data_IF_139563859563
#
_entry.id   IF_139563859563
#
_cell.length_a   1.000
_cell.length_b   1.000
_cell.length_c   1.000
_cell.angle_alpha   90.00
_cell.angle_beta   90.00
_cell.angle_gamma   90.00
#
_symmetry.space_group_name_H-M   'P 1'
#
loop_
_entity.id
_entity.type
_entity.pdbx_description
1 polymer ?
#
# COMPACT_ATOMS: atom_id res chain seq x y z
N UNK A 1 -11.22 4.09 -23.84
CA UNK A 1 -10.31 3.64 -23.60
C UNK A 1 -10.31 2.97 -24.71
N UNK A 2 -9.45 3.64 -26.04
CA UNK A 2 -8.89 2.89 -27.22
C UNK A 2 -8.05 1.69 -26.84
N UNK A 3 -8.91 0.91 -27.35
CA UNK A 3 -8.08 -0.65 -27.97
C UNK A 3 -6.39 -0.69 -27.54
N UNK A 4 -5.49 -0.54 -27.22
CA UNK A 4 -4.15 -0.62 -27.05
C UNK A 4 -4.11 -2.26 -26.44
N UNK A 5 -3.21 -2.63 -27.55
CA UNK A 5 -2.64 -4.49 -27.82
C UNK A 5 -1.95 -4.05 -26.09
N UNK A 6 -2.43 -5.11 -25.42
CA UNK A 6 -1.93 -5.58 -24.52
C UNK A 6 -0.89 -6.20 -24.45
N UNK A 7 0.32 -5.73 -24.10
CA UNK A 7 1.94 -6.90 -24.14
C UNK A 7 1.69 -8.52 -23.98
N UNK A 8 0.62 -8.60 -23.12
CA UNK A 8 0.38 -10.44 -22.67
C UNK A 8 -0.53 -10.64 -23.36
N UNK A 9 -1.31 -11.85 -23.47
CA UNK A 9 -2.68 -12.06 -23.93
C UNK A 9 -3.46 -12.24 -22.44
N UNK A 10 -4.39 -12.68 -22.60
CA UNK A 10 -5.53 -12.17 -21.44
C UNK A 10 -5.05 -14.07 -20.32
N UNK A 11 -5.07 -14.67 -21.67
CA UNK A 11 -4.86 -16.04 -21.25
C UNK A 11 -3.62 -16.24 -20.16
N UNK A 12 -2.62 -15.62 -20.79
CA UNK A 12 -1.19 -15.61 -19.96
C UNK A 12 -1.39 -14.87 -18.61
N UNK A 13 -1.99 -13.88 -18.34
CA UNK A 13 -2.32 -12.87 -17.91
C UNK A 13 -3.13 -13.51 -16.27
N UNK A 14 -4.05 -14.19 -16.81
CA UNK A 14 -4.82 -15.50 -15.60
C UNK A 14 -4.13 -16.43 -15.63
N UNK A 15 -3.05 -17.03 -15.87
CA UNK A 15 -1.84 -17.64 -15.83
C UNK A 15 -1.43 -17.68 -14.76
N UNK A 16 -0.47 -16.63 -14.93
CA UNK A 16 0.75 -15.67 -14.12
C UNK A 16 -0.31 -15.04 -12.69
N UNK A 17 -1.16 -14.29 -13.12
CA UNK A 17 -2.20 -13.83 -11.10
C UNK A 17 -2.53 -15.64 -10.82
N UNK A 18 -3.46 -16.05 -11.33
CA UNK A 18 -3.13 -17.72 -10.27
C UNK A 18 -2.18 -18.28 -10.19
N UNK A 19 -1.07 -18.10 -10.66
CA UNK A 19 0.08 -19.40 -10.27
C UNK A 19 0.84 -18.64 -9.44
N UNK A 20 0.35 -17.10 -8.60
CA UNK A 20 1.25 -16.45 -8.46
C UNK A 20 0.33 -16.53 -6.96
N UNK A 21 -0.87 -16.73 -7.07
CA UNK A 21 -1.56 -16.57 -5.87
C UNK A 21 -1.62 -18.25 -5.71
N UNK A 22 -1.50 -18.83 -5.90
CA UNK A 22 -1.41 -20.16 -5.56
C UNK A 22 -0.15 -20.52 -5.20
N UNK A 23 1.15 -20.30 -5.91
CA UNK A 23 2.64 -20.24 -4.88
C UNK A 23 2.46 -19.56 -4.03
N UNK A 24 1.81 -18.35 -3.28
CA UNK A 24 1.70 -17.45 -2.39
C UNK A 24 1.16 -18.00 -1.26
N UNK A 25 0.14 -18.89 -1.52
CA UNK A 25 -0.52 -19.59 -0.38
C UNK A 25 0.17 -20.84 -0.19
N UNK A 26 0.27 -21.92 -0.72
CA UNK A 26 1.15 -22.86 -1.00
C UNK A 26 2.89 -21.98 0.08
N UNK A 27 3.43 -21.63 -0.73
CA UNK A 27 4.54 -20.98 0.33
C UNK A 27 4.11 -20.98 2.12
N UNK A 28 3.21 -20.55 1.84
CA UNK A 28 2.18 -19.72 3.72
C UNK A 28 2.39 -21.03 4.16
N UNK A 29 1.34 -22.11 3.40
CA UNK A 29 1.12 -22.93 4.31
C UNK A 29 2.24 -23.93 4.87
N UNK A 30 3.38 -24.10 3.99
CA UNK A 30 4.57 -24.67 3.68
C UNK A 30 4.99 -24.36 5.24
N UNK A 31 5.66 -22.95 5.23
CA UNK A 31 6.23 -22.03 6.22
C UNK A 31 5.35 -22.40 7.71
N UNK A 32 3.77 -22.49 7.73
CA UNK A 32 3.51 -22.72 9.07
C UNK A 32 3.61 -23.80 9.21
N UNK A 33 3.54 -25.22 8.48
CA UNK A 33 3.68 -26.49 8.73
C UNK A 33 4.93 -26.43 9.42
N UNK A 34 5.91 -25.87 9.12
CA UNK A 34 7.56 -25.85 9.70
C UNK A 34 7.33 -25.28 10.56
N UNK A 35 7.04 -24.13 11.01
CA UNK A 35 6.94 -23.47 11.99
C UNK A 35 6.19 -24.29 13.37
N UNK A 36 4.92 -24.88 12.97
CA UNK A 36 4.67 -26.16 13.96
C UNK A 36 5.89 -27.30 14.25
N UNK A 37 6.13 -27.55 12.90
CA UNK A 37 7.00 -28.88 13.40
C UNK A 37 8.16 -28.59 14.39
N UNK A 38 8.86 -27.56 14.10
CA UNK A 38 10.30 -27.11 15.02
C UNK A 38 10.09 -26.08 16.14
N UNK A 39 8.71 -25.40 15.94
CA UNK A 39 9.00 -24.59 17.59
C UNK A 39 7.76 -24.90 18.59
N UNK A 40 7.39 -25.73 18.10
CA UNK A 40 6.31 -26.58 19.50
C UNK A 40 5.18 -25.48 19.81
N UNK A 41 4.54 -24.81 18.29
CA UNK A 41 3.65 -23.96 19.29
C UNK A 41 2.03 -24.52 19.28
N UNK A 42 1.42 -24.18 20.58
CA UNK A 42 -0.11 -25.29 20.83
C UNK A 42 -1.21 -24.26 19.92
N UNK A 43 -2.09 -25.06 19.16
CA UNK A 43 -2.56 -24.25 18.73
C UNK A 43 -4.24 -23.57 18.71
N UNK A 44 -4.05 -23.41 20.16
CA UNK A 44 -5.89 -22.94 20.69
C UNK A 44 -5.73 -21.32 21.39
N UNK A 45 -5.07 -20.55 20.70
CA UNK A 45 -5.22 -19.12 21.49
C UNK A 45 -5.66 -18.28 20.32
N UNK A 46 -6.67 -17.58 20.28
CA UNK A 46 -6.83 -16.33 19.52
C UNK A 46 -5.78 -15.05 19.41
N UNK A 47 -4.53 -15.35 20.13
CA UNK A 47 -3.78 -13.68 19.99
C UNK A 47 -2.55 -13.71 18.89
N UNK A 48 -3.11 -14.46 17.46
CA UNK A 48 -1.74 -14.83 16.81
C UNK A 48 -2.39 -14.06 15.40
N UNK A 49 -3.41 -13.35 15.47
CA UNK A 49 -4.03 -12.94 13.71
C UNK A 49 -3.67 -11.40 13.03
N UNK A 50 -2.94 -10.94 13.46
CA UNK A 50 -2.71 -9.68 12.63
C UNK A 50 -0.98 -9.02 12.44
N UNK A 51 -0.82 -8.99 11.17
CA UNK A 51 0.23 -7.25 10.43
C UNK A 51 0.24 -7.13 8.88
N UNK A 52 0.58 -5.95 8.39
CA UNK A 52 1.28 -5.70 6.94
C UNK A 52 0.94 -4.40 5.91
N UNK A 53 1.66 -3.32 5.51
CA UNK A 53 1.39 -2.46 4.65
C UNK A 53 1.39 -1.91 3.43
N UNK A 54 1.19 -0.78 3.05
CA UNK A 54 0.83 -0.37 1.02
C UNK A 54 1.65 0.49 0.36
N UNK A 55 1.32 1.43 -0.61
CA UNK A 55 2.04 1.69 -1.94
C UNK A 55 1.72 3.15 -2.08
N UNK A 56 3.11 3.49 -3.67
CA UNK A 56 3.29 5.15 -3.60
C UNK A 56 4.01 5.79 -5.07
N UNK A 57 2.93 4.89 -5.84
CA UNK A 57 4.28 5.31 -7.61
C UNK A 57 3.65 6.10 -8.44
N UNK A 58 2.39 6.54 -8.41
CA UNK A 58 2.02 8.04 -9.18
C UNK A 58 2.43 9.36 -8.86
N UNK A 59 2.97 9.67 -7.89
CA UNK A 59 3.14 11.00 -7.62
C UNK A 59 4.59 11.64 -8.79
N UNK A 60 5.45 10.94 -9.26
CA UNK A 60 6.93 11.39 -9.82
C UNK A 60 6.46 11.84 -10.89
N UNK A 61 5.52 11.59 -12.33
CA UNK A 61 5.05 12.11 -13.32
C UNK A 61 4.45 13.09 -13.46
N UNK A 62 3.43 13.47 -12.41
CA UNK A 62 2.47 14.65 -12.16
C UNK A 62 3.16 16.36 -11.41
N UNK A 63 4.36 15.90 -10.86
CA UNK A 63 4.91 16.52 -9.93
C UNK A 63 6.40 16.53 -9.90
N UNK A 64 7.30 16.12 -10.84
CA UNK A 64 8.66 15.44 -11.29
C UNK A 64 9.03 15.20 -10.35
N UNK A 65 10.46 15.57 -10.09
CA UNK A 65 11.40 15.49 -9.03
C UNK A 65 10.76 15.46 -7.96
N UNK A 66 10.25 16.76 -7.65
CA UNK A 66 9.48 17.30 -5.95
C UNK A 66 8.51 16.17 -5.47
N UNK A 67 7.71 15.90 -6.19
CA UNK A 67 6.42 15.22 -5.80
C UNK A 67 6.90 13.96 -5.01
N UNK A 68 8.06 12.88 -5.69
CA UNK A 68 8.37 11.87 -5.01
C UNK A 68 9.24 12.18 -3.62
N UNK A 69 9.89 13.08 -3.53
CA UNK A 69 10.92 13.73 -2.70
C UNK A 69 10.08 14.00 -1.56
N UNK A 70 8.77 14.59 -1.82
CA UNK A 70 7.82 15.10 -0.87
C UNK A 70 6.73 14.15 -0.02
N UNK A 71 6.55 12.93 -0.92
CA UNK A 71 5.75 12.13 -0.93
C UNK A 71 7.24 11.28 0.45
N UNK A 72 8.27 11.07 -0.23
CA UNK A 72 8.59 10.06 0.74
C UNK A 72 9.64 10.82 1.90
N UNK A 73 9.40 11.73 2.39
CA UNK A 73 10.11 13.17 3.49
C UNK A 73 8.77 12.96 4.09
N UNK A 74 7.18 13.31 3.97
CA UNK A 74 6.20 13.08 4.50
C UNK A 74 5.77 11.90 4.92
N UNK A 75 5.56 10.79 4.06
CA UNK A 75 5.46 9.69 5.00
C UNK A 75 6.72 8.92 5.91
N UNK A 76 8.27 9.57 5.69
CA UNK A 76 8.75 9.61 6.83
C UNK A 76 8.65 10.30 8.33
N UNK A 77 8.06 11.14 8.59
CA UNK A 77 8.03 12.25 9.53
C UNK A 77 6.74 11.33 10.17
N UNK A 78 5.87 10.97 9.70
CA UNK A 78 4.29 10.42 10.01
C UNK A 78 5.02 8.89 10.85
N UNK A 79 5.73 8.10 10.25
CA UNK A 79 5.87 6.69 10.70
C UNK A 79 6.72 6.95 11.79
N UNK A 80 8.04 8.03 11.89
CA UNK A 80 8.79 8.19 13.26
C UNK A 80 7.99 8.69 14.05
N UNK A 81 7.07 9.29 13.76
CA UNK A 81 5.75 10.41 15.04
C UNK A 81 4.60 9.39 15.49
N UNK A 82 4.64 8.21 14.55
CA UNK A 82 3.45 7.38 15.21
C UNK A 82 4.56 6.40 16.01
N UNK A 83 5.89 6.08 15.75
CA UNK A 83 6.09 5.43 16.69
C UNK A 83 5.84 5.96 18.23
N UNK A 84 6.41 7.09 18.24
CA UNK A 84 6.11 7.53 19.78
C UNK A 84 4.89 7.18 20.34
N UNK A 85 3.98 7.23 19.50
CA UNK A 85 2.35 7.04 19.94
C UNK A 85 2.00 5.59 19.74
N UNK A 86 2.91 4.76 19.21
CA UNK A 86 2.13 3.37 18.49
C UNK A 86 3.15 2.58 20.11
N UNK A 87 4.05 3.06 20.67
CA UNK A 87 4.42 2.43 22.33
C UNK A 87 3.57 2.85 23.45
N UNK A 88 2.73 3.79 23.47
CA UNK A 88 1.76 3.92 24.64
C UNK A 88 1.10 2.61 24.94
N UNK A 89 0.25 2.53 24.11
CA UNK A 89 -0.79 1.25 23.92
C UNK A 89 -0.25 0.26 24.56
N UNK A 90 0.91 -0.20 24.41
CA UNK A 90 2.11 -1.42 24.73
C UNK A 90 2.15 -0.96 26.31
N UNK A 91 2.73 0.31 26.66
CA UNK A 91 3.28 0.43 28.05
C UNK A 91 1.86 0.47 29.13
N UNK A 92 0.72 1.05 28.61
CA UNK A 92 -0.21 1.14 29.39
C UNK A 92 -1.03 -0.04 29.17
N UNK A 93 -1.43 -0.30 28.36
CA UNK A 93 -2.47 -1.52 28.42
C UNK A 93 -1.56 -2.94 27.72
N UNK A 94 -0.96 -3.51 28.24
CA UNK A 94 0.02 -4.58 27.81
C UNK A 94 -0.84 -5.97 26.84
N UNK A 95 -1.63 -6.12 27.45
CA UNK A 95 -3.12 -7.41 27.01
C UNK A 95 -4.19 -6.45 25.79
N UNK A 96 -4.50 -5.27 25.51
CA UNK A 96 -4.85 -4.65 24.71
C UNK A 96 -4.24 -5.63 23.08
N UNK A 97 -5.28 -5.85 22.57
CA UNK A 97 -5.17 -6.47 21.11
C UNK A 97 -5.09 -5.24 20.18
N UNK A 98 -5.82 -4.35 20.51
CA UNK A 98 -5.88 -3.30 19.16
C UNK A 98 -6.24 -2.36 19.87
N UNK A 99 -5.76 -0.83 19.29
CA UNK A 99 -5.41 0.81 20.81
C UNK A 99 -7.15 1.22 20.31
N UNK A 100 -8.43 0.51 20.03
CA UNK A 100 -9.63 0.70 19.93
C UNK A 100 -9.92 0.13 21.26
N UNK A 101 -9.42 -0.92 21.96
CA UNK A 101 -9.33 -1.20 23.10
C UNK A 101 -9.36 -0.21 24.50
N UNK A 102 -7.69 0.42 23.94
CA UNK A 102 -7.45 1.35 24.89
C UNK A 102 -7.99 2.83 24.99
N UNK A 103 -8.77 3.13 24.07
CA UNK A 103 -9.72 3.99 23.23
C UNK A 103 -11.34 4.20 24.06
N UNK A 104 -11.70 3.02 24.16
CA UNK A 104 -12.78 2.39 24.82
C UNK A 104 -12.84 2.53 26.11
N UNK A 105 -11.60 1.84 27.11
CA UNK A 105 -11.40 2.18 28.80
C UNK A 105 -11.11 3.60 28.76
N UNK A 106 -10.41 4.43 28.04
CA UNK A 106 -10.13 5.45 28.18
C UNK A 106 -11.56 6.74 28.20
N UNK A 107 -11.81 6.71 27.08
CA UNK A 107 -12.60 7.68 26.22
C UNK A 107 -14.14 7.16 26.22
N UNK A 108 -14.71 6.05 26.86
CA UNK A 108 -16.00 5.51 26.76
C UNK A 108 -16.13 4.89 25.42
N UNK A 109 -17.71 4.83 25.80
CA UNK A 109 -18.36 3.74 24.78
C UNK A 109 -18.59 4.36 23.71
N UNK A 110 -19.50 5.73 23.36
CA UNK A 110 -19.58 6.77 22.44
C UNK A 110 -18.56 6.85 21.60
N UNK A 111 -16.99 7.28 22.25
CA UNK A 111 -15.48 7.81 21.86
C UNK A 111 -15.37 6.74 20.92
N UNK A 112 -15.41 5.63 21.70
CA UNK A 112 -14.70 4.36 20.98
C UNK A 112 -15.33 4.07 19.42
N UNK A 113 -16.82 4.01 19.56
CA UNK A 113 -17.59 3.74 18.50
C UNK A 113 -17.04 4.61 17.33
N UNK A 114 -16.62 5.85 17.22
CA UNK A 114 -16.39 6.86 16.77
C UNK A 114 -14.92 6.71 16.08
N UNK A 115 -14.07 6.08 16.73
CA UNK A 115 -12.62 5.90 16.70
C UNK A 115 -12.98 4.38 15.52
N UNK A 116 -13.85 3.35 15.88
CA UNK A 116 -14.46 2.50 15.25
C UNK A 116 -14.49 2.69 13.90
N UNK A 117 -15.16 3.25 13.59
CA UNK A 117 -15.92 4.23 12.09
C UNK A 117 -14.83 4.66 11.06
N UNK A 118 -13.96 5.70 12.16
CA UNK A 118 -12.89 6.21 11.18
C UNK A 118 -11.92 5.38 11.19
N UNK A 119 -11.36 4.23 12.23
CA UNK A 119 -10.80 3.42 11.46
C UNK A 119 -11.28 2.19 10.64
N UNK A 120 -12.22 1.78 10.48
CA UNK A 120 -13.00 1.08 9.40
C UNK A 120 -12.88 1.83 7.98
N UNK A 121 -13.45 3.36 7.84
CA UNK A 121 -13.02 4.03 6.75
C UNK A 121 -11.93 4.17 5.95
N UNK A 122 -10.36 3.97 7.47
CA UNK A 122 -9.19 4.18 6.79
C UNK A 122 -8.92 3.09 5.85
N UNK A 123 -9.29 1.99 6.91
CA UNK A 123 -9.17 0.11 6.07
C UNK A 123 -9.92 0.40 4.45
N UNK A 124 -11.45 0.55 4.31
CA UNK A 124 -11.88 1.00 3.48
C UNK A 124 -11.12 1.42 2.35
N UNK A 125 -10.64 2.60 2.60
CA UNK A 125 -10.35 3.67 1.85
C UNK A 125 -8.84 3.29 1.27
N UNK A 126 -7.78 2.61 1.84
CA UNK A 126 -6.88 2.64 1.55
C UNK A 126 -7.17 0.93 0.64
N UNK A 127 -8.07 0.22 1.20
CA UNK A 127 -7.81 -0.93 0.17
C UNK A 127 -8.70 -0.72 -0.91
N UNK A 128 -9.27 0.30 -1.14
CA UNK A 128 -10.16 0.41 -2.29
C UNK A 128 -8.88 1.34 -3.47
N UNK A 129 -7.78 1.50 -2.70
CA UNK A 129 -6.69 2.34 -3.54
C UNK A 129 -6.30 1.14 -3.71
N UNK A 130 -5.55 -0.04 -3.27
CA UNK A 130 -4.70 -0.97 -3.48
C UNK A 130 -5.68 -2.29 -4.57
N UNK A 131 -6.91 -2.22 -4.64
CA UNK A 131 -7.29 -3.02 -5.75
C UNK A 131 -7.76 -1.97 -6.95
N UNK A 132 -7.98 -0.93 -6.92
CA UNK A 132 -8.50 -0.71 -8.06
C UNK A 132 -6.81 0.06 -8.73
N UNK A 133 -5.99 0.34 -8.07
CA UNK A 133 -4.32 0.54 -9.11
C UNK A 133 -3.95 -1.12 -8.91
N UNK A 134 -4.36 -2.07 -8.73
CA UNK A 134 -3.51 -3.10 -8.64
C UNK A 134 -4.13 -3.78 -10.13
N UNK A 135 -5.72 -3.36 -10.06
CA UNK A 135 -6.49 -3.84 -11.25
C UNK A 135 -6.18 -3.36 -12.24
N UNK A 136 -5.70 -2.01 -12.19
CA UNK A 136 -5.66 -1.20 -13.34
C UNK A 136 -4.64 -1.57 -14.16
N UNK A 137 -3.43 -1.93 -13.14
CA UNK A 137 -1.95 -2.34 -13.51
C UNK A 137 -2.50 -3.45 -13.95
N UNK A 138 -2.49 -4.52 -13.90
CA UNK A 138 -3.01 -5.66 -14.24
C UNK A 138 -3.48 -5.85 -15.44
N UNK A 139 -5.26 -5.21 -15.88
CA UNK A 139 -5.70 -4.89 -17.20
C UNK A 139 -4.22 -4.13 -17.99
N UNK A 140 -3.95 -3.12 -17.84
CA UNK A 140 -3.41 -2.85 -18.98
C UNK A 140 -1.93 -3.45 -19.35
N UNK A 141 -1.04 -4.20 -18.40
CA UNK A 141 -0.10 -5.21 -18.95
C UNK A 141 -1.20 -6.69 -19.24
N UNK A 142 -2.39 -7.09 -18.98
CA UNK A 142 -2.68 -8.56 -19.28
C UNK A 142 -3.65 -8.61 -20.46
N UNK A 143 -4.66 -7.84 -19.86
CA UNK A 143 -5.88 -7.17 -20.84
C UNK A 143 -6.88 -8.14 -19.99
N UNK A 144 -6.71 -8.78 -18.53
CA UNK A 144 -7.50 -9.22 -17.78
C UNK A 144 -8.65 -7.86 -17.32
N UNK A 145 -10.41 -8.21 -18.01
CA UNK A 145 -10.89 -7.60 -17.08
C UNK A 145 -10.73 -7.47 -15.64
N UNK A 146 -10.82 -5.78 -15.64
CA UNK A 146 -10.64 -5.22 -13.90
C UNK A 146 -11.53 -5.54 -13.09
N UNK A 147 -12.86 -5.95 -13.25
CA UNK A 147 -13.57 -6.36 -12.45
C UNK A 147 -12.97 -7.86 -12.01
N UNK A 148 -13.01 -9.14 -13.16
CA UNK A 148 -11.78 -9.84 -12.71
C UNK A 148 -10.72 -10.18 -12.16
N UNK A 149 -9.90 -8.98 -12.39
CA UNK A 149 -8.46 -8.65 -11.82
C UNK A 149 -8.84 -8.10 -9.93
N UNK A 150 -10.06 -7.02 -9.59
CA UNK A 150 -10.32 -7.02 -8.40
C UNK A 150 -10.75 -8.29 -7.51
N UNK A 151 -11.56 -8.91 -8.02
CA UNK A 151 -11.75 -10.43 -7.31
C UNK A 151 -10.71 -11.40 -7.43
N UNK A 152 -9.45 -11.68 -8.04
CA UNK A 152 -8.44 -12.03 -8.46
C UNK A 152 -7.39 -12.25 -7.43
N UNK A 153 -7.49 -10.77 -7.32
CA UNK A 153 -5.80 -10.43 -6.95
C UNK A 153 -5.83 -10.09 -5.01
N UNK A 154 -7.19 -10.26 -4.51
CA UNK A 154 -7.08 -10.35 -3.21
C UNK A 154 -7.32 -11.94 -2.71
N UNK A 155 -7.50 -13.26 -3.58
CA UNK A 155 -8.47 -13.63 -3.22
C UNK A 155 -7.18 -15.06 -2.58
N UNK A 156 -5.63 -15.35 -2.75
CA UNK A 156 -4.78 -15.63 -1.97
C UNK A 156 -4.40 -15.28 -0.87
N UNK A 157 -4.58 -13.99 -0.50
CA UNK A 157 -4.69 -13.45 0.26
C UNK A 157 -5.42 -13.53 1.71
N UNK A 158 -7.12 -13.99 1.30
CA UNK A 158 -7.79 -14.42 1.65
C UNK A 158 -7.38 -16.08 2.43
N UNK A 159 -7.28 -17.00 1.57
CA UNK A 159 -6.85 -18.36 2.05
C UNK A 159 -4.97 -18.41 2.87
N UNK A 160 -4.15 -17.55 2.33
CA UNK A 160 -2.85 -17.32 3.20
C UNK A 160 -3.32 -16.46 4.39
N UNK A 161 -4.19 -15.80 4.32
CA UNK A 161 -4.17 -14.97 5.63
C UNK A 161 -5.31 -15.71 6.46
N UNK A 162 -6.05 -16.78 6.38
CA UNK A 162 -7.04 -17.60 7.18
C UNK A 162 -5.99 -18.63 7.90
N UNK A 163 -5.02 -19.03 7.10
CA UNK A 163 -3.97 -20.44 7.47
C UNK A 163 -3.00 -19.45 8.03
N UNK A 164 -2.55 -18.31 7.75
CA UNK A 164 -1.43 -18.14 8.26
C UNK A 164 -1.86 -17.49 9.31
N UNK A 165 -0.64 -17.97 10.65
CA UNK A 165 -0.80 -17.53 11.75
C UNK A 165 0.50 -16.14 12.14
N UNK A 166 0.35 -14.90 12.36
CA UNK A 166 1.14 -14.29 12.58
C UNK A 166 2.52 -13.68 12.13
N UNK A 167 2.95 -15.18 12.72
CA UNK A 167 4.67 -15.15 12.37
C UNK A 167 5.24 -15.82 10.95
N UNK A 168 3.96 -16.51 10.14
CA UNK A 168 4.44 -16.91 9.14
C UNK A 168 3.60 -15.65 8.19
N UNK A 169 2.89 -14.65 8.45
CA UNK A 169 2.06 -13.43 7.45
C UNK A 169 3.77 -12.74 7.52
N UNK A 170 4.53 -12.53 9.01
CA UNK A 170 5.24 -11.55 8.50
C UNK A 170 6.71 -11.96 7.88
N UNK A 171 6.55 -13.73 7.78
CA UNK A 171 7.81 -14.45 7.11
C UNK A 171 7.44 -13.92 5.78
N UNK A 172 6.15 -14.22 5.32
CA UNK A 172 5.97 -14.12 3.88
C UNK A 172 6.44 -12.50 3.86
N UNK A 173 5.84 -11.48 4.40
CA UNK A 173 5.60 -10.31 4.06
C UNK A 173 7.14 -9.80 3.85
N UNK A 174 8.19 -10.02 4.63
CA UNK A 174 9.38 -10.09 4.95
C UNK A 174 9.94 -10.70 3.45
N UNK A 175 9.59 -11.75 2.36
CA UNK A 175 9.86 -12.10 1.33
C UNK A 175 9.22 -11.64 0.33
N UNK A 176 7.99 -11.10 0.25
CA UNK A 176 7.54 -10.19 -0.59
C UNK A 176 7.97 -9.16 -0.53
N UNK A 177 8.48 -8.48 0.37
CA UNK A 177 9.12 -6.97 0.79
C UNK A 177 10.58 -7.11 -0.03
N UNK A 178 11.53 -8.16 0.03
CA UNK A 178 12.82 -8.73 -0.49
C UNK A 178 12.81 -8.28 -1.83
N UNK A 179 11.84 -9.18 -2.68
CA UNK A 179 11.04 -9.69 -3.62
C UNK A 179 10.97 -8.01 -4.32
N UNK A 180 9.74 -7.33 -3.49
CA UNK A 180 10.12 -6.38 -4.42
C UNK A 180 11.02 -5.38 -4.87
N UNK A 181 11.98 -5.44 -3.53
CA UNK A 181 13.56 -4.48 -3.39
C UNK A 181 13.88 -5.15 -4.65
N UNK A 182 14.45 -6.50 -4.89
CA UNK A 182 15.09 -6.89 -5.94
C UNK A 182 14.61 -6.36 -7.12
N UNK A 183 13.34 -5.88 -7.34
CA UNK A 183 12.62 -5.46 -8.49
C UNK A 183 12.96 -4.13 -8.76
N UNK A 184 12.59 -3.35 -7.75
CA UNK A 184 13.47 -1.91 -7.39
C UNK A 184 14.61 -1.76 -7.91
N UNK A 185 15.57 -2.35 -7.32
CA UNK A 185 16.96 -2.38 -7.64
C UNK A 185 17.13 -2.41 -9.01
N UNK A 186 17.07 -3.72 -9.69
CA UNK A 186 16.76 -4.35 -11.23
C UNK A 186 16.42 -3.25 -12.05
N UNK A 187 15.05 -2.25 -11.96
CA UNK A 187 14.28 -1.15 -12.69
C UNK A 187 15.49 0.05 -12.28
N UNK A 188 16.16 0.27 -11.40
CA UNK A 188 16.59 1.56 -11.53
C UNK A 188 18.26 1.21 -11.95
N UNK A 189 18.82 0.24 -11.88
CA UNK A 189 20.26 -0.01 -12.13
C UNK A 189 20.16 -0.25 -13.95
N UNK A 190 19.00 -0.86 -14.03
CA UNK A 190 18.63 -0.90 -15.99
C UNK A 190 18.14 0.43 -16.12
N UNK A 191 17.83 1.66 -15.84
CA UNK A 191 17.27 2.71 -16.15
C UNK A 191 18.57 3.68 -15.87
N UNK A 192 19.35 3.50 -14.95
CA UNK A 192 20.33 4.44 -14.61
C UNK A 192 21.90 4.07 -15.21
N UNK A 193 21.82 2.87 -15.68
CA UNK A 193 23.55 2.35 -15.95
C UNK A 193 23.17 1.43 -17.33
N UNK A 194 22.08 0.55 -17.87
CA UNK A 194 22.31 -0.36 -18.36
C UNK A 194 21.53 -0.45 -19.57
N UNK A 195 20.55 0.05 -19.69
CA UNK A 195 19.57 0.44 -20.74
C UNK A 195 20.32 1.28 -21.76
N UNK A 196 20.06 0.35 -23.27
CA UNK A 196 20.58 1.65 -24.24
C UNK A 196 19.83 2.72 -24.51
N UNK A 197 18.43 2.86 -24.48
CA UNK A 197 17.71 4.09 -24.10
C UNK A 197 18.51 4.97 -23.73
N UNK A 198 18.97 4.70 -22.26
CA UNK A 198 19.13 5.52 -21.40
C UNK A 198 20.90 5.80 -21.02
N UNK A 199 21.12 4.69 -20.94
CA UNK A 199 22.99 4.51 -20.91
C UNK A 199 23.68 5.41 -19.81
N UNK A 200 23.27 6.10 -19.34
CA UNK A 200 23.87 6.70 -18.07
C UNK A 200 22.52 8.19 -17.58
N UNK A 201 23.47 8.33 -16.09
CA UNK A 201 22.18 9.40 -15.56
C UNK A 201 22.55 10.66 -16.29
N UNK A 202 23.87 11.10 -16.99
CA UNK A 202 23.51 11.97 -17.70
C UNK A 202 22.72 12.08 -18.81
N UNK A 203 22.16 11.37 -19.47
CA UNK A 203 22.00 10.86 -20.74
C UNK A 203 20.02 10.89 -20.14
N UNK A 204 19.98 10.75 -19.20
CA UNK A 204 18.34 10.85 -18.77
C UNK A 204 18.66 12.28 -18.18
N UNK A 205 19.21 13.24 -17.65
CA UNK A 205 18.91 14.40 -17.27
C UNK A 205 19.09 15.09 -18.73
N UNK A 206 19.77 14.41 -20.04
CA UNK A 206 19.72 15.57 -20.84
C UNK A 206 18.44 15.60 -21.93
N UNK A 207 18.02 13.96 -21.58
CA UNK A 207 16.52 13.90 -22.05
C UNK A 207 15.35 14.51 -21.27
N UNK A 208 15.62 14.58 -19.85
CA UNK A 208 14.32 15.43 -19.33
C UNK A 208 14.37 17.06 -19.54
N UNK A 209 15.50 17.41 -19.56
CA UNK A 209 15.90 19.12 -20.00
C UNK A 209 15.46 18.75 -21.45
N UNK A 210 15.48 18.41 -22.19
CA UNK A 210 14.89 18.44 -23.71
C UNK A 210 13.39 18.27 -23.54
N UNK A 211 12.92 17.53 -22.75
CA UNK A 211 11.50 17.23 -22.62
C UNK A 211 10.81 18.67 -22.15
N UNK A 212 11.53 19.08 -20.93
CA UNK A 212 11.34 20.44 -20.14
C UNK A 212 10.90 21.96 -21.70
N UNK A 213 11.87 21.45 -22.53
CA UNK A 213 11.80 22.66 -23.90
C UNK A 213 10.69 22.33 -24.50
N UNK A 214 10.45 21.05 -24.83
CA UNK A 214 9.18 20.88 -25.52
C UNK A 214 7.63 21.01 -24.67
N UNK A 215 7.93 20.45 -23.56
CA UNK A 215 6.38 20.52 -22.59
C UNK A 215 6.97 21.08 -21.20
N UNK A 216 7.28 22.63 -21.57
CA UNK A 216 7.07 23.31 -20.18
C UNK A 216 6.00 22.57 -19.19
N UNK A 217 6.22 22.55 -17.17
CA UNK A 217 5.69 22.25 -16.73
C UNK A 217 5.24 23.67 -16.06
N UNK A 218 3.80 24.00 -15.71
CA UNK A 218 3.50 25.22 -15.30
C UNK A 218 3.85 25.23 -14.06
N UNK A 219 3.71 26.14 -13.45
CA UNK A 219 4.22 26.63 -11.73
C UNK A 219 5.63 25.88 -11.10
N UNK A 220 6.42 25.44 -12.29
CA UNK A 220 7.94 25.05 -12.13
C UNK A 220 8.68 25.94 -12.49
N UNK A 221 10.23 25.70 -11.88
CA UNK A 221 10.60 27.29 -12.10
C UNK A 221 11.60 26.82 -13.32
N UNK A 222 11.25 27.33 -14.16
CA UNK A 222 11.93 27.36 -15.30
C UNK A 222 10.76 26.40 -16.75
N UNK A 223 9.88 25.96 -15.87
CA UNK A 223 9.05 24.61 -16.60
C UNK A 223 9.82 23.32 -16.45
N UNK A 224 11.05 23.21 -15.40
CA UNK A 224 11.89 22.61 -15.38
C UNK A 224 11.68 20.76 -14.62
N UNK A 225 11.28 20.05 -15.25
CA UNK A 225 11.05 18.17 -14.49
C UNK A 225 12.14 18.11 -13.81
N UNK A 226 13.08 18.58 -13.10
CA UNK A 226 14.49 18.73 -12.35
C UNK A 226 14.38 19.49 -11.31
N UNK A 227 13.63 20.46 -11.05
CA UNK A 227 13.53 21.33 -10.15
C UNK A 227 12.58 21.02 -8.85
N UNK A 228 13.19 21.90 -7.76
CA UNK A 228 12.42 21.38 -6.28
C UNK A 228 11.63 22.80 -5.98
N UNK A 229 11.67 23.87 -6.66
CA UNK A 229 10.87 24.73 -7.11
C UNK A 229 9.83 24.35 -7.83
N UNK A 230 8.79 23.67 -6.94
CA UNK A 230 7.36 23.28 -7.99
C UNK A 230 6.10 24.39 -6.92
N UNK A 231 5.34 24.73 -7.47
CA UNK A 231 4.48 25.07 -6.89
C UNK A 231 3.12 23.86 -6.56
N UNK A 232 3.23 23.03 -7.86
CA UNK A 232 2.34 21.59 -7.35
C UNK A 232 2.71 20.96 -6.71
N UNK A 233 4.12 20.70 -6.27
CA UNK A 233 4.50 19.73 -5.40
C UNK A 233 4.75 20.10 -4.34
N UNK A 234 4.55 21.31 -3.85
CA UNK A 234 4.14 21.68 -2.58
C UNK A 234 2.49 21.77 -2.31
N UNK A 235 1.35 22.05 -3.05
CA UNK A 235 0.11 21.67 -2.84
C UNK A 235 0.30 19.91 -2.59
N UNK A 236 0.65 18.94 -3.40
CA UNK A 236 0.59 17.44 -3.07
C UNK A 236 1.53 17.52 -1.59
N UNK A 237 2.54 18.31 -1.36
CA UNK A 237 3.24 17.60 0.28
C UNK A 237 2.25 17.93 1.13
N UNK A 238 1.41 19.38 0.96
CA UNK A 238 0.55 19.83 2.20
C UNK A 238 -0.78 18.50 2.43
N UNK A 239 -1.45 18.08 1.16
CA UNK A 239 -2.64 16.84 1.20
C UNK A 239 -1.50 15.75 1.70
N UNK A 240 -0.59 15.01 1.05
CA UNK A 240 0.19 13.80 1.03
C UNK A 240 0.25 14.21 3.04
N UNK A 241 0.91 14.83 3.78
CA UNK A 241 1.02 14.99 4.97
C UNK A 241 -0.04 14.98 5.98
N UNK A 242 -1.70 15.31 5.13
CA UNK A 242 -2.51 15.58 5.84
C UNK A 242 -3.25 14.23 5.58
N UNK A 243 -3.50 13.57 4.68
CA UNK A 243 -3.86 12.20 4.42
C UNK A 243 -3.06 11.32 4.61
N UNK A 244 -2.24 10.89 5.06
CA UNK A 244 -1.27 10.09 5.23
C UNK A 244 -0.94 9.88 6.43
N UNK A 245 -0.67 10.95 7.53
CA UNK A 245 -1.21 10.60 8.72
C UNK A 245 -2.15 10.05 9.12
N UNK A 246 -3.37 10.32 8.66
CA UNK A 246 -4.76 9.89 8.63
C UNK A 246 -4.80 8.26 8.52
N UNK A 247 -3.90 7.84 7.29
CA UNK A 247 -3.91 6.47 7.28
C UNK A 247 -2.83 5.63 8.21
N UNK A 248 -1.87 6.05 8.55
CA UNK A 248 -0.88 5.48 9.99
C UNK A 248 -1.24 5.54 11.08
N UNK A 249 -1.83 6.51 11.65
CA UNK A 249 -2.35 6.83 13.06
C UNK A 249 -3.86 6.30 13.23
N UNK A 250 -4.37 6.07 12.01
CA UNK A 250 -6.20 5.38 12.21
C UNK A 250 -6.18 4.03 11.95
N UNK A 251 -4.87 3.55 11.08
CA UNK A 251 -5.17 2.04 11.03
C UNK A 251 -4.84 1.15 12.00
N UNK A 252 -5.34 0.37 12.20
CA UNK A 252 -4.93 -0.99 13.38
C UNK A 252 -4.23 -1.74 13.06
N UNK A 253 -3.92 -1.81 11.57
CA UNK A 253 -2.62 -2.68 10.94
C UNK A 253 -1.32 -2.22 11.74
N UNK A 254 -1.20 -1.04 11.99
CA UNK A 254 0.18 -0.62 12.57
C UNK A 254 -0.04 -0.79 13.79
N UNK A 255 -1.01 -0.58 14.32
CA UNK A 255 -0.98 -0.34 16.00
C UNK A 255 -0.61 -1.85 16.41
N UNK A 256 -1.45 -3.37 15.61
CA UNK A 256 -1.51 -4.32 15.53
C UNK A 256 0.24 -5.32 15.65
N UNK A 257 1.23 -4.15 15.03
CA UNK A 257 2.51 -4.63 14.86
C UNK A 257 3.32 -4.52 15.91
N UNK A 258 3.12 -2.73 16.48
CA UNK A 258 3.73 -2.83 17.86
C UNK A 258 3.32 -3.38 19.08
N UNK A 259 2.48 -3.51 18.91
CA UNK A 259 1.56 -4.36 20.13
C UNK A 259 2.14 -5.97 20.23
N UNK A 260 2.35 -6.39 18.73
CA UNK A 260 3.01 -7.89 18.92
C UNK A 260 4.61 -7.85 19.08
N UNK A 261 5.24 -6.83 18.51
CA UNK A 261 6.94 -6.35 18.78
C UNK A 261 7.51 -6.65 19.94
N UNK A 262 8.25 -7.03 20.47
CA UNK A 262 9.16 -6.88 21.47
C UNK A 262 9.30 -5.37 21.77
N UNK A 263 9.30 -4.58 23.50
CA UNK A 263 8.97 -3.31 23.49
C UNK A 263 10.82 -2.36 22.71
N UNK A 264 11.73 -3.26 23.21
CA UNK A 264 13.07 -3.06 22.65
C UNK A 264 13.39 -3.18 21.07
N UNK A 265 12.41 -3.77 20.24
CA UNK A 265 12.56 -3.93 19.03
C UNK A 265 11.49 -2.92 18.26
N UNK A 266 10.60 -2.64 19.01
CA UNK A 266 9.84 -1.95 17.94
C UNK A 266 10.10 -0.43 17.62
N UNK A 267 10.32 0.13 18.63
CA UNK A 267 11.16 1.72 18.66
C UNK A 267 12.27 1.52 17.17
N UNK A 268 13.51 0.85 17.46
CA UNK A 268 14.49 1.06 16.51
C UNK A 268 13.61 0.46 14.81
N UNK A 269 12.88 -0.72 15.29
CA UNK A 269 11.94 -0.90 13.98
C UNK A 269 11.25 -0.15 13.03
N UNK A 270 10.22 1.12 13.77
CA UNK A 270 9.76 1.83 13.11
C UNK A 270 10.63 2.96 12.29
N UNK A 271 11.38 2.95 13.43
CA UNK A 271 12.59 4.63 13.05
C UNK A 271 13.49 3.91 11.42
N UNK A 272 14.10 2.58 11.63
CA UNK A 272 14.48 2.06 10.30
C UNK A 272 13.75 1.97 9.13
N UNK A 273 12.26 1.30 9.43
CA UNK A 273 11.13 1.62 8.94
C UNK A 273 10.71 2.65 7.69
N UNK A 274 10.84 3.57 8.59
CA UNK A 274 10.06 4.83 8.22
C UNK A 274 11.63 5.73 7.56
N UNK A 275 12.69 5.51 7.57
CA UNK A 275 13.87 6.07 6.81
C UNK A 275 14.05 5.02 5.74
N UNK A 276 13.51 3.93 5.66
CA UNK A 276 14.01 2.60 4.50
C UNK A 276 12.95 3.14 3.59
N UNK A 277 11.88 3.32 3.84
CA UNK A 277 10.29 3.88 3.44
C UNK A 277 10.73 5.44 2.62
N UNK A 278 11.75 6.28 3.23
CA UNK A 278 12.14 7.21 2.37
C UNK A 278 12.74 6.94 0.77
N UNK A 279 14.10 5.87 1.73
CA UNK A 279 15.05 5.77 0.21
C UNK A 279 14.33 4.91 -0.62
N UNK A 280 13.62 3.80 -0.50
CA UNK A 280 12.61 3.12 -1.52
C UNK A 280 11.62 3.88 -2.03
N UNK A 281 11.11 4.49 -1.89
CA UNK A 281 9.99 4.95 -2.21
C UNK A 281 10.13 6.39 -3.74
N UNK A 282 11.53 6.88 -3.08
CA UNK A 282 12.30 8.11 -3.73
C UNK A 282 12.91 7.39 -5.03
N UNK A 283 13.47 6.33 -4.80
CA UNK A 283 14.21 5.77 -5.57
C UNK A 283 13.30 5.07 -6.63
N UNK A 284 12.25 4.37 -6.24
CA UNK A 284 11.22 3.81 -6.82
C UNK A 284 10.31 4.68 -7.86
N UNK A 285 10.08 5.73 -7.23
CA UNK A 285 9.21 7.15 -7.93
C UNK A 285 9.64 7.51 -9.01
N UNK A 286 11.26 8.46 -8.34
CA UNK A 286 12.29 9.05 -9.22
C UNK A 286 12.31 8.28 -10.72
N UNK A 287 13.04 7.36 -10.39
CA UNK A 287 13.66 6.12 -11.27
C UNK A 287 12.08 5.96 -12.90
N UNK A 288 11.42 5.66 -11.83
CA UNK A 288 9.64 4.97 -13.16
C UNK A 288 9.39 6.03 -13.86
N UNK A 289 8.94 7.70 -12.55
CA UNK A 289 8.00 8.30 -13.60
C UNK A 289 9.08 9.13 -13.65
N UNK A 290 10.61 9.35 -13.67
CA UNK A 290 11.26 10.40 -14.56
C UNK A 290 11.45 9.67 -16.10
N UNK A 291 11.54 8.19 -15.97
CA UNK A 291 11.92 7.63 -17.25
C UNK A 291 10.42 7.31 -18.18
N UNK A 292 9.63 7.66 -17.53
CA UNK A 292 8.42 7.69 -18.34
C UNK A 292 7.98 9.11 -19.04
N UNK A 293 8.95 10.58 -18.75
CA UNK A 293 8.78 11.54 -19.10
C UNK A 293 9.87 11.60 -20.04
N UNK A 294 11.27 10.83 -19.92
CA UNK A 294 12.18 10.86 -20.58
C UNK A 294 11.89 10.23 -21.92
N UNK A 295 10.81 8.81 -21.58
CA UNK A 295 10.48 8.02 -22.55
C UNK A 295 9.31 8.83 -23.88
N UNK A 296 8.50 9.48 -23.37
CA UNK A 296 7.32 9.88 -23.79
C UNK A 296 7.52 10.25 -25.63
N UNK A 297 8.39 10.59 -25.78
CA UNK A 297 8.67 11.42 -27.11
C UNK A 297 9.64 10.11 -28.33
N UNK A 298 9.70 8.63 -27.21
CA UNK A 298 10.75 7.83 -27.80
C UNK A 298 9.56 6.46 -28.64
N UNK A 299 10.16 5.73 -30.11
CA UNK A 299 8.72 5.14 -30.50
C UNK A 299 8.36 3.67 -29.13
N UNK A 300 9.51 3.55 -28.24
CA UNK A 300 9.58 2.20 -27.58
C UNK A 300 8.56 2.55 -26.88
N UNK A 301 7.79 4.08 -26.83
CA UNK A 301 6.88 4.06 -25.95
C UNK A 301 5.25 3.64 -25.89
N UNK A 302 4.60 2.98 -25.13
CA UNK A 302 3.21 2.41 -25.62
C UNK A 302 2.71 3.67 -26.62
N UNK A 303 2.67 4.46 -25.88
CA UNK A 303 1.19 6.06 -26.34
C UNK A 303 1.93 6.94 -27.74
N UNK A 304 3.11 6.28 -28.03
CA UNK A 304 4.33 6.73 -29.37
C UNK A 304 3.36 6.80 -30.62
N UNK A 305 2.89 8.68 -31.25
CA UNK A 305 3.62 9.53 -30.79
C UNK A 305 3.16 10.11 -29.70
N UNK A 306 1.73 10.47 -29.45
CA UNK A 306 0.98 10.61 -27.95
C UNK A 306 1.24 10.69 -26.79
N UNK A 307 1.69 11.08 -25.77
CA UNK A 307 1.41 11.39 -24.42
C UNK A 307 0.77 10.61 -23.69
N UNK A 308 0.90 10.03 -22.89
CA UNK A 308 0.18 9.49 -21.93
C UNK A 308 -1.05 10.15 -21.33
N UNK A 309 -2.38 9.78 -21.48
CA UNK A 309 -3.16 10.31 -21.32
C UNK A 309 -3.56 10.43 -19.90
N UNK A 310 -4.27 11.80 -19.45
CA UNK A 310 -4.36 12.52 -18.23
C UNK A 310 -4.95 11.00 -17.38
N UNK A 311 -6.09 10.76 -18.06
CA UNK A 311 -6.95 9.42 -17.88
C UNK A 311 -6.03 8.37 -17.31
N UNK A 312 -5.37 7.67 -18.39
CA UNK A 312 -4.17 6.79 -17.57
C UNK A 312 -3.61 7.51 -16.66
N UNK A 313 -2.73 8.45 -16.58
CA UNK A 313 -1.68 8.91 -15.90
C UNK A 313 -2.60 8.74 -14.07
N UNK A 314 -4.10 9.27 -13.80
CA UNK A 314 -4.63 9.48 -12.87
C UNK A 314 -5.02 7.88 -12.42
N UNK A 315 -4.91 7.19 -13.04
CA UNK A 315 -5.76 5.22 -12.68
C UNK A 315 -4.14 5.07 -12.48
N UNK A 316 -3.05 5.60 -12.13
CA UNK A 316 -1.52 4.64 -11.83
C UNK A 316 -0.80 3.94 -13.09
N UNK A 317 -1.09 4.26 -14.36
CA UNK A 317 -0.51 3.17 -15.65
C UNK A 317 1.00 4.03 -15.99
N UNK A 318 2.09 4.97 -15.30
CA UNK A 318 3.20 5.35 -15.14
C UNK A 318 3.83 4.29 -15.25
N UNK A 319 3.92 3.45 -14.01
CA UNK A 319 4.74 2.53 -13.55
C UNK A 319 4.66 1.03 -15.01
N UNK A 320 3.63 0.75 -15.67
CA UNK A 320 3.83 -0.20 -16.82
C UNK A 320 3.72 0.54 -18.07
N UNK A 321 3.83 1.82 -18.30
CA UNK A 321 4.03 2.77 -19.57
C UNK A 321 6.04 2.43 -19.41
N UNK A 322 6.45 2.89 -18.44
CA UNK A 322 7.91 2.82 -18.36
C UNK A 322 8.44 1.56 -18.24
N UNK A 323 7.84 1.15 -17.49
CA UNK A 323 8.52 -0.41 -17.41
C UNK A 323 8.48 -1.60 -18.74
N UNK A 324 7.34 -1.18 -19.72
CA UNK A 324 6.83 -1.62 -21.44
C UNK A 324 7.98 -0.87 -21.88
N UNK A 325 8.41 0.61 -22.16
CA UNK A 325 9.34 1.06 -22.64
C UNK A 325 10.74 0.94 -22.46
N UNK A 326 11.13 0.40 -21.28
CA UNK A 326 12.00 0.23 -20.84
C UNK A 326 12.40 -1.29 -21.76
N UNK A 327 12.08 -2.42 -21.27
CA UNK A 327 12.08 -3.56 -21.28
C UNK A 327 10.93 -4.74 -22.09
N UNK A 328 10.32 -3.64 -22.88
CA UNK A 328 9.07 -4.57 -23.60
C UNK A 328 8.34 -5.63 -22.96
N UNK A 329 8.13 -6.94 -23.19
CA UNK A 329 7.41 -8.23 -22.37
C UNK A 329 8.33 -8.89 -20.90
N UNK A 330 9.61 -7.98 -21.13
CA UNK A 330 10.03 -8.59 -20.03
C UNK A 330 9.67 -7.44 -18.71
N UNK A 331 9.70 -6.39 -19.15
CA UNK A 331 9.63 -5.01 -18.36
C UNK A 331 7.80 -5.41 -17.49
N UNK A 332 6.63 -5.55 -18.65
CA UNK A 332 5.47 -5.84 -18.18
C UNK A 332 5.49 -6.68 -17.55
N UNK A 333 6.06 -8.09 -17.36
CA UNK A 333 5.91 -9.19 -16.62
C UNK A 333 6.92 -9.05 -15.65
N UNK A 334 7.61 -8.25 -14.95
CA UNK A 334 8.45 -8.11 -14.24
C UNK A 334 7.89 -7.16 -13.14
N UNK A 335 7.01 -6.21 -14.14
CA UNK A 335 5.75 -5.42 -13.50
C UNK A 335 5.12 -5.66 -12.89
N UNK A 336 4.07 -6.83 -13.63
CA UNK A 336 2.68 -7.83 -13.08
C UNK A 336 3.18 -8.75 -11.67
N UNK A 337 4.61 -9.03 -11.56
CA UNK A 337 4.30 -9.75 -10.95
C UNK A 337 5.37 -8.52 -9.08
N UNK A 338 5.71 -8.03 -9.48
CA UNK A 338 5.70 -6.52 -8.48
C UNK A 338 4.47 -6.08 -7.88
N UNK A 339 3.50 -5.88 -8.52
CA UNK A 339 2.46 -5.24 -8.82
C UNK A 339 1.96 -6.27 -7.42
N UNK A 340 1.51 -7.12 -7.80
CA UNK A 340 1.07 -8.96 -7.26
C UNK A 340 2.03 -8.66 -5.67
N UNK A 341 3.08 -9.03 -5.73
CA UNK A 341 4.11 -8.73 -4.38
C UNK A 341 3.34 -7.96 -3.55
N UNK A 342 3.03 -6.37 -4.47
CA UNK A 342 2.76 -5.62 -3.01
C UNK A 342 1.55 -5.35 -3.06
N UNK A 343 0.68 -5.46 -3.29
CA UNK A 343 -0.60 -5.57 -3.58
C UNK A 343 -1.18 -6.90 -2.22
N UNK A 344 -0.99 -8.12 -2.79
CA UNK A 344 -1.04 -8.88 -1.40
C UNK A 344 -0.10 -9.09 -0.64
N UNK A 345 0.98 -8.36 -0.41
CA UNK A 345 1.25 -7.85 1.63
C UNK A 345 0.53 -6.98 1.71
N UNK A 346 0.18 -6.08 0.95
CA UNK A 346 -0.58 -4.95 1.26
C UNK A 346 -1.64 -5.05 1.97
N UNK A 347 -2.41 -6.05 1.24
CA UNK A 347 -3.79 -6.47 1.58
C UNK A 347 -4.20 -7.94 2.85
N UNK A 348 -3.36 -8.14 2.79
CA UNK A 348 -3.19 -9.10 4.36
C UNK A 348 -2.67 -8.52 5.64
N UNK A 349 -2.33 -7.29 5.41
CA UNK A 349 -2.61 -6.64 6.81
C UNK A 349 -3.73 -5.93 6.89
N UNK A 350 -5.06 -5.41 5.60
CA UNK A 350 -6.07 -4.72 6.02
C UNK A 350 -7.21 -5.73 6.37
N UNK A 351 -6.95 -6.44 5.61
CA UNK A 351 -7.75 -7.80 6.28
C UNK A 351 -7.75 -8.14 7.78
N UNK A 352 -6.75 -8.29 7.96
CA UNK A 352 -6.19 -8.62 9.81
C UNK A 352 -6.63 -7.39 10.81
N UNK A 353 -6.34 -6.02 10.32
CA UNK A 353 -7.11 -5.02 10.98
C UNK A 353 -7.84 -4.79 10.67
N UNK A 354 -9.04 -5.13 9.42
CA UNK A 354 -10.66 -4.87 9.90
C UNK A 354 -10.91 -6.16 10.24
N UNK A 355 -10.28 -7.29 10.69
CA UNK A 355 -10.80 -8.32 11.32
C UNK A 355 -10.71 -8.84 13.00
N UNK A 356 -9.27 -7.71 13.21
CA UNK A 356 -9.42 -7.72 14.94
C UNK A 356 -10.06 -6.66 15.62
N UNK A 357 -10.41 -5.88 14.54
CA UNK A 357 -11.44 -4.87 15.13
C UNK A 357 -12.86 -5.10 14.84
N UNK A 358 -13.32 -6.30 13.82
CA UNK A 358 -14.44 -6.52 14.33
C UNK A 358 -14.89 -8.02 15.37
N UNK A 359 -13.30 -8.38 15.49
CA UNK A 359 -13.36 -9.78 16.27
C UNK A 359 -13.62 -9.40 17.98
N UNK A 360 -12.44 -8.15 18.39
CA UNK A 360 -12.30 -7.19 19.59
C UNK A 360 -13.09 -6.32 19.87
N UNK A 361 -13.33 -5.57 19.14
CA UNK A 361 -13.67 -4.25 19.47
C UNK A 361 -14.74 -4.31 19.45
N UNK A 362 -15.52 -4.61 18.15
CA UNK A 362 -17.28 -5.30 18.32
C UNK A 362 -18.05 -6.14 18.72
N UNK A 363 -17.09 -7.56 18.28
CA UNK A 363 -17.92 -8.57 18.71
C UNK A 363 -17.65 -8.96 20.19
N UNK A 364 -16.69 -8.79 20.58
CA UNK A 364 -16.15 -9.20 22.03
C UNK A 364 -16.56 -8.30 22.72
N UNK A 365 -16.45 -6.64 22.49
CA UNK A 365 -17.13 -5.71 23.38
C UNK A 365 -18.35 -5.57 23.82
N UNK A 366 -19.37 -5.50 22.13
CA UNK A 366 -20.33 -5.26 22.60
C UNK A 366 -21.19 -6.73 22.69
N UNK A 367 -21.22 -7.82 21.79
CA UNK A 367 -22.17 -8.86 21.27
C UNK A 367 -21.97 -10.14 22.41
N UNK A 368 -20.52 -10.57 22.98
CA UNK A 368 -20.84 -11.33 23.38
C UNK A 368 -18.77 -11.75 24.13
N UNK A 369 -19.33 -10.67 25.47
CA UNK A 369 -18.07 -10.32 26.28
C UNK A 369 -17.25 -11.59 27.05
N UNK A 370 -18.30 -13.32 26.94
CA UNK A 370 -17.40 -14.32 27.33
C UNK A 370 -17.27 -15.08 26.03
N UNK A 371 -17.21 -14.81 25.15
CA UNK A 371 -16.66 -15.17 24.18
C UNK A 371 -15.37 -16.62 24.22
N UNK A 372 -15.41 -17.55 23.87
CA UNK A 372 -14.43 -18.16 23.60
C UNK A 372 -12.79 -18.11 22.42
N UNK A 373 -11.89 -18.33 22.81
CA UNK A 373 -10.87 -18.00 21.70
C UNK A 373 -11.31 -18.96 20.11
N UNK A 374 -12.19 -19.83 20.45
CA UNK A 374 -12.37 -20.89 19.47
C UNK A 374 -13.47 -19.89 18.44
N UNK A 375 -14.25 -19.37 19.00
CA UNK A 375 -15.10 -18.57 18.61
C UNK A 375 -14.73 -17.43 18.16
N UNK A 376 -13.64 -16.46 18.86
CA UNK A 376 -13.35 -15.52 18.60
C UNK A 376 -12.57 -15.50 16.83
N UNK A 377 -11.67 -16.75 17.02
CA UNK A 377 -11.35 -17.28 15.59
C UNK A 377 -12.08 -17.44 14.10
N UNK A 378 -12.73 -17.95 14.72
CA UNK A 378 -14.15 -18.43 13.87
C UNK A 378 -14.74 -17.17 13.27
N UNK A 379 -15.27 -15.90 14.04
CA UNK A 379 -15.67 -14.26 13.58
C UNK A 379 -14.64 -13.43 13.07
N UNK A 380 -12.94 -13.67 13.44
CA UNK A 380 -12.00 -13.36 12.33
C UNK A 380 -12.00 -13.79 11.15
N UNK A 381 -12.30 -14.92 11.21
CA UNK A 381 -12.07 -15.77 9.28
C UNK A 381 -13.15 -15.39 8.92
N UNK A 382 -14.32 -15.44 9.54
CA UNK A 382 -15.67 -14.55 8.56
C UNK A 382 -15.49 -13.26 8.16
N UNK A 383 -15.27 -12.51 8.90
CA UNK A 383 -15.00 -10.94 8.75
C UNK A 383 -13.83 -10.52 7.70
N UNK A 384 -12.70 -11.75 7.62
CA UNK A 384 -11.42 -11.59 6.29
C UNK A 384 -11.99 -11.72 5.17
N UNK A 385 -13.23 -12.74 4.92
CA UNK A 385 -13.49 -12.96 3.91
C UNK A 385 -14.91 -12.01 3.08
N UNK A 386 -15.72 -11.89 3.97
CA UNK A 386 -16.78 -10.84 3.81
C UNK A 386 -16.18 -9.32 3.42
N UNK A 387 -15.12 -9.14 3.97
CA UNK A 387 -14.76 -7.77 4.11
C UNK A 387 -14.22 -7.73 2.99
N UNK A 388 -13.47 -8.65 2.47
CA UNK A 388 -12.57 -9.16 1.14
C UNK A 388 -13.92 -8.82 -0.10
N UNK A 389 -15.01 -9.82 0.29
CA UNK A 389 -16.12 -9.72 -0.94
C UNK A 389 -16.83 -8.84 -1.16
N UNK A 390 -17.11 -7.32 0.13
CA UNK A 390 -17.00 -6.38 0.06
C UNK A 390 -16.04 -5.47 -0.72
N UNK A 391 -15.30 -5.58 -0.67
CA UNK A 391 -14.43 -4.46 -0.88
C UNK A 391 -14.02 -4.72 -2.42
N UNK A 392 -13.78 -6.27 -2.85
CA UNK A 392 -13.74 -6.83 -4.40
C UNK A 392 -14.75 -5.84 -4.98
N UNK A 393 -16.03 -6.03 -4.38
CA UNK A 393 -17.20 -5.68 -4.89
C UNK A 393 -17.36 -4.08 -5.27
N UNK A 394 -17.00 -3.35 -4.47
CA UNK A 394 -16.57 -2.04 -4.20
C UNK A 394 -16.09 -1.22 -4.90
N UNK A 395 -14.88 -2.11 -4.88
CA UNK A 395 -13.63 -1.77 -5.62
C UNK A 395 -13.82 -1.31 -7.64
N UNK A 396 -14.76 -2.99 -8.00
CA UNK A 396 -15.38 -2.82 -9.03
C UNK A 396 -16.67 -1.81 -9.67
N UNK A 397 -16.92 -1.50 -8.42
CA UNK A 397 -18.27 -0.80 -8.48
C UNK A 397 -17.87 0.85 -9.05
N UNK A 398 -16.36 1.47 -7.85
CA UNK A 398 -15.71 2.30 -8.08
C UNK A 398 -15.12 2.33 -9.50
N UNK A 399 -14.77 1.24 -10.34
CA UNK A 399 -14.35 1.85 -11.67
C UNK A 399 -15.61 1.43 -12.29
N UNK A 400 -16.65 1.50 -12.40
CA UNK A 400 -17.46 1.49 -13.11
C UNK A 400 -18.04 2.72 -12.68
N UNK A 401 -17.81 3.65 -11.99
CA UNK A 401 -18.19 5.18 -11.53
C UNK A 401 -17.56 6.06 -12.04
N UNK A 402 -16.45 5.64 -12.65
CA UNK A 402 -14.95 6.37 -13.34
C UNK A 402 -14.14 7.13 -12.27
N UNK A 403 -14.04 6.56 -11.29
CA UNK A 403 -13.61 6.94 -9.78
C UNK A 403 -12.18 6.55 -9.71
N UNK A 404 -11.39 7.47 -9.82
CA UNK A 404 -9.66 7.44 -10.07
C UNK A 404 -9.29 7.43 -8.98
N UNK A 405 -7.89 6.90 -8.94
CA UNK A 405 -6.83 6.82 -7.55
C UNK A 405 -6.71 8.20 -7.26
N UNK A 406 -6.31 9.28 -8.02
CA UNK A 406 -6.15 10.45 -7.52
C UNK A 406 -7.26 10.94 -6.28
N UNK A 407 -8.41 10.67 -7.28
CA UNK A 407 -9.81 11.40 -6.28
C UNK A 407 -9.80 10.48 -4.94
N UNK A 408 -9.49 8.83 -4.89
CA UNK A 408 -9.99 8.52 -3.50
C UNK A 408 -9.04 9.06 -2.86
N UNK A 409 -7.77 9.12 -3.26
CA UNK A 409 -6.67 9.99 -2.65
C UNK A 409 -6.73 11.37 -1.54
N UNK A 410 -7.45 11.78 -2.44
CA UNK A 410 -7.61 13.10 -1.81
C UNK A 410 -9.34 13.32 -0.94
N UNK A 411 -10.07 12.08 -0.96
CA UNK A 411 -10.81 11.76 -0.40
C UNK A 411 -10.66 11.32 0.77
N UNK A 412 -9.52 10.75 0.93
CA UNK A 412 -9.29 10.11 2.26
C UNK A 412 -8.78 10.86 3.46
N UNK A 413 -7.92 11.76 3.00
CA UNK A 413 -7.59 13.16 3.52
C UNK A 413 -8.54 14.18 4.41
N UNK A 414 -9.84 14.06 3.31
CA UNK A 414 -10.79 14.58 4.09
C UNK A 414 -11.63 13.95 4.79
N UNK A 415 -12.15 12.98 4.90
CA UNK A 415 -12.68 12.14 5.89
C UNK A 415 -12.19 11.79 7.10
N UNK A 416 -10.86 10.93 7.01
CA UNK A 416 -10.23 10.40 8.24
C UNK A 416 -8.96 11.33 8.91
N UNK A 417 -8.92 12.73 8.20
CA UNK A 417 -7.97 13.43 8.87
C UNK A 417 -8.04 14.57 10.32
N UNK A 418 -9.36 14.56 10.84
CA UNK A 418 -9.86 14.87 11.88
C UNK A 418 -9.99 14.16 13.14
N UNK A 419 -9.76 12.90 13.04
CA UNK A 419 -9.40 12.26 14.24
C UNK A 419 -8.04 12.09 14.47
N UNK A 420 -7.04 12.25 14.12
CA UNK A 420 -5.42 12.36 14.23
C UNK A 420 -5.13 12.95 15.33
N UNK A 421 -5.59 14.03 15.70
CA UNK A 421 -5.34 15.11 16.49
C UNK A 421 -5.84 14.69 18.15
N UNK A 422 -7.05 14.17 18.15
CA UNK A 422 -7.41 13.80 19.11
C UNK A 422 -7.11 12.54 19.73
N UNK A 423 -6.90 11.80 18.18
CA UNK A 423 -6.22 10.14 18.52
C UNK A 423 -4.90 10.04 19.11
N UNK A 424 -4.19 10.50 18.78
CA UNK A 424 -2.40 11.18 19.75
C UNK A 424 -2.74 11.59 21.08
N UNK A 425 -3.72 12.54 20.75
CA UNK A 425 -4.02 13.23 22.43
C UNK A 425 -4.70 12.32 23.11
N UNK A 426 -5.62 11.66 23.48
CA UNK A 426 -5.97 10.42 23.87
C UNK A 426 -4.74 8.99 24.46
N UNK A 427 -4.14 8.86 23.65
CA UNK A 427 -2.87 7.97 23.95
C UNK A 427 -1.69 8.77 24.21
N UNK A 428 -1.22 9.53 24.31
CA UNK A 428 -0.23 10.27 24.93
C UNK A 428 -0.79 11.17 26.23
N UNK A 429 -1.44 11.73 26.50
CA UNK A 429 -2.10 13.21 26.98
C UNK A 429 -2.85 12.51 28.21
N UNK A 430 -2.24 12.79 29.48
CA UNK A 430 -3.30 12.67 30.62
C UNK A 430 -4.48 13.64 30.95
N UNK A 431 -4.57 14.95 30.54
CA UNK A 431 -5.47 15.54 30.67
C UNK A 431 -6.20 15.91 30.02
N UNK A 432 -5.91 15.08 28.90
CA UNK A 432 -7.83 14.98 27.63
C UNK A 432 -8.54 14.46 28.30
N UNK A 433 -9.70 15.25 27.88
CA UNK A 433 -11.29 15.08 28.49
C UNK A 433 -11.61 14.22 26.98
N UNK A 434 -13.03 13.89 27.21
CA UNK A 434 -14.16 13.50 26.17
C UNK A 434 -13.99 14.30 25.16
#
# INVERSE_FOLDING_TARGET
MSSRSSPSTQGNGYGIVVSLEALSAVSMVVATFCLKQYHGEATDSSEGFSTAHRTVKTVACSYEISGPFWHARGATVQIILFCVIAIQPKRRAPFAHTFLEVIHVRSGRIVHMVYIIFCLYTNILVTSMLLTGGSAVVHSLSGIYIAAACFLLPLGTIIYTMFGRIKATFLTDYAHTVAVLIIILYFAFTTLATSPLFGSPSTVYDLLVNATRIHPVEGNAGGSYITMRSQEGAMFFIINIIGNFGTVFLDNGYFNMTITASYVSALPGYILGGISWSTVSFLAATTMGLAAVALESNPAFPSYPNRLDPADVSVGLILSAASVALLGKAGATTTLIRVFMVVTSAMSAQLIAVSSIITYDIYKTYFNKEASGKRLIYISHVSVVIFDLIMSAWSTGLYYLNISMSYLYLLMGVIISSAIIPGALTLIWNRHSK
#
